data_IF_375779408956
#
_entry.id   IF_375779408956
#
_cell.length_a   1.000
_cell.length_b   1.000
_cell.length_c   1.000
_cell.angle_alpha   90.00
_cell.angle_beta   90.00
_cell.angle_gamma   90.00
#
_symmetry.space_group_name_H-M   'P 1'
#
loop_
_entity.id
_entity.type
_entity.pdbx_description
1 polymer ?
#
# COMPACT_ATOMS: atom_id res chain seq x y z
N UNK A 1 -15.56 -11.94 -20.28
CA UNK A 1 -15.06 -12.61 -18.58
C UNK A 1 -13.66 -11.97 -18.20
N UNK A 2 -13.71 -10.95 -17.27
CA UNK A 2 -12.64 -10.43 -16.79
C UNK A 2 -12.37 -11.93 -16.08
N UNK A 3 -11.23 -12.41 -16.28
CA UNK A 3 -10.21 -13.37 -15.71
C UNK A 3 -10.29 -12.58 -14.34
N UNK A 4 -10.36 -13.39 -12.95
CA UNK A 4 -10.40 -12.70 -12.11
C UNK A 4 -8.59 -13.17 -11.44
N UNK A 5 -7.82 -11.83 -11.66
CA UNK A 5 -6.34 -11.92 -11.62
C UNK A 5 -6.39 -11.92 -10.22
N UNK A 6 -5.46 -12.50 -9.54
CA UNK A 6 -4.69 -12.24 -8.13
C UNK A 6 -3.60 -11.28 -7.76
N UNK A 7 -3.25 -10.44 -7.28
CA UNK A 7 -2.01 -10.00 -7.11
C UNK A 7 -1.47 -10.58 -5.71
N UNK A 8 -0.51 -10.75 -5.99
CA UNK A 8 0.09 -11.24 -4.51
C UNK A 8 0.83 -10.44 -3.89
N UNK A 9 0.90 -9.96 -2.57
CA UNK A 9 1.60 -9.07 -2.27
C UNK A 9 2.33 -9.73 -0.62
N UNK A 10 4.18 -8.86 -0.77
CA UNK A 10 4.27 -8.97 0.60
C UNK A 10 5.11 -7.58 1.25
N UNK A 11 4.86 -7.62 2.38
CA UNK A 11 5.52 -6.47 2.96
C UNK A 11 5.98 -7.24 4.02
N UNK A 12 6.73 -6.20 5.03
CA UNK A 12 6.86 -6.03 6.44
C UNK A 12 6.42 -5.00 7.17
N UNK A 13 5.83 -5.24 8.25
CA UNK A 13 5.53 -4.44 9.66
C UNK A 13 5.93 -4.67 10.71
N UNK A 14 6.71 -3.91 11.33
CA UNK A 14 7.15 -3.59 12.62
C UNK A 14 8.20 -5.28 12.79
N UNK A 15 8.97 -5.93 11.88
CA UNK A 15 9.92 -7.06 11.97
C UNK A 15 8.75 -8.42 11.63
N UNK A 16 7.65 -8.38 11.29
CA UNK A 16 7.05 -9.20 10.85
C UNK A 16 6.21 -9.29 9.41
N UNK A 17 7.03 -10.27 8.86
CA UNK A 17 6.32 -10.06 7.45
C UNK A 17 4.91 -11.04 7.28
N UNK A 18 4.02 -10.43 6.46
CA UNK A 18 2.86 -10.35 5.92
C UNK A 18 2.43 -11.08 4.65
N UNK A 19 1.77 -11.88 4.04
CA UNK A 19 1.48 -11.73 2.52
C UNK A 19 0.23 -12.19 2.48
N UNK A 20 0.00 -11.53 1.29
CA UNK A 20 -1.76 -11.66 0.80
C UNK A 20 -1.85 -11.87 -0.22
N UNK A 21 -3.18 -12.10 -1.09
CA UNK A 21 -3.55 -12.20 -2.48
C UNK A 21 -5.05 -11.22 -2.23
N UNK A 22 -5.17 -10.19 -3.18
CA UNK A 22 -6.67 -9.66 -3.40
C UNK A 22 -6.89 -9.43 -4.79
N UNK A 23 -7.92 -9.73 -5.31
CA UNK A 23 -8.25 -9.61 -6.84
C UNK A 23 -7.64 -8.08 -7.28
N UNK A 24 -7.34 -8.07 -8.53
CA UNK A 24 -6.88 -7.20 -9.28
C UNK A 24 -7.26 -7.26 -10.42
N UNK A 25 -7.17 -6.22 -10.88
CA UNK A 25 -7.75 -5.88 -12.63
C UNK A 25 -7.47 -6.11 -13.46
N UNK A 26 -6.05 -5.96 -13.64
CA UNK A 26 -4.07 -6.47 -14.43
C UNK A 26 -3.73 -5.06 -14.76
N UNK A 27 -3.95 -4.12 -13.95
CA UNK A 27 -3.49 -2.97 -14.28
C UNK A 27 -2.89 -1.97 -12.73
N UNK A 28 -1.98 -1.51 -13.14
CA UNK A 28 -1.24 -1.07 -12.46
C UNK A 28 -0.34 -1.56 -11.02
N UNK A 29 0.25 -2.88 -10.64
CA UNK A 29 0.59 -3.67 -10.00
C UNK A 29 0.83 -3.16 -8.29
N UNK A 30 1.60 -1.97 -8.63
CA UNK A 30 2.29 -1.20 -7.67
C UNK A 30 1.08 -0.13 -6.75
N UNK A 31 0.40 0.66 -7.65
CA UNK A 31 -0.58 1.39 -6.90
C UNK A 31 -1.76 0.89 -6.24
N UNK A 32 -1.43 -0.67 -7.13
CA UNK A 32 -2.84 -1.50 -6.59
C UNK A 32 -2.86 -1.81 -5.10
N UNK A 33 -1.21 -2.54 -4.81
CA UNK A 33 -0.66 -3.06 -4.28
C UNK A 33 -0.78 -1.63 -2.75
N UNK A 34 -0.22 -0.70 -2.70
CA UNK A 34 -0.24 0.36 -2.21
C UNK A 34 -1.40 0.77 -1.77
N UNK A 35 -2.69 1.01 -2.49
CA UNK A 35 -3.61 1.55 -2.11
C UNK A 35 -4.77 0.17 -1.26
N UNK A 36 -4.45 -1.11 -1.33
CA UNK A 36 -4.63 -1.90 -0.89
C UNK A 36 -4.26 -1.88 0.70
N UNK A 37 -3.03 -1.90 0.91
CA UNK A 37 -2.08 -1.71 1.94
C UNK A 37 -2.35 -0.39 3.01
N UNK A 38 -2.99 0.66 2.43
CA UNK A 38 -3.45 1.81 2.81
C UNK A 38 -4.52 2.09 3.31
N UNK A 39 -5.60 0.92 2.48
CA UNK A 39 -6.97 0.35 2.65
C UNK A 39 -6.99 -0.38 4.11
N UNK A 40 -6.07 -1.32 4.34
CA UNK A 40 -6.44 -2.36 5.03
C UNK A 40 -5.95 -2.10 6.15
N UNK A 41 -4.60 -1.14 6.35
CA UNK A 41 -4.16 -0.71 7.94
C UNK A 41 -4.92 0.73 8.07
N UNK A 42 -6.22 1.12 7.37
CA UNK A 42 -6.90 2.00 7.45
C UNK A 42 -5.92 3.41 7.89
N UNK A 43 -4.66 3.61 6.77
CA UNK A 43 -3.97 4.38 6.77
C UNK A 43 -4.54 5.54 6.75
N UNK A 44 -5.32 5.86 5.91
CA UNK A 44 -6.44 6.92 5.61
C UNK A 44 -7.13 7.95 6.62
N UNK A 45 -7.37 6.94 7.72
CA UNK A 45 -7.73 7.35 8.38
C UNK A 45 -6.76 7.57 9.95
N UNK A 46 -5.62 7.46 9.72
CA UNK A 46 -4.60 7.80 10.45
C UNK A 46 -3.70 8.94 10.45
N UNK A 47 -4.60 9.69 9.82
CA UNK A 47 -3.95 11.43 9.88
C UNK A 47 -4.39 11.38 11.50
N UNK A 48 -2.48 11.66 11.89
CA UNK A 48 -2.69 12.57 13.35
C UNK A 48 -3.03 13.53 13.49
N UNK A 49 -3.77 13.54 14.71
CA UNK A 49 -4.77 14.33 15.53
C UNK A 49 -4.70 16.05 15.18
N UNK A 50 -3.07 15.93 14.93
CA UNK A 50 -2.45 17.30 14.87
C UNK A 50 -2.77 17.97 13.02
N UNK A 51 -2.58 17.23 12.40
CA UNK A 51 -3.31 17.72 11.07
C UNK A 51 -4.80 17.69 10.96
N UNK A 52 -5.30 17.31 11.69
CA UNK A 52 -7.26 17.31 11.58
C UNK A 52 -6.77 18.39 12.25
N UNK A 53 -6.43 19.15 13.21
CA UNK A 53 -6.48 20.75 13.78
C UNK A 53 -5.94 21.27 12.98
N UNK A 54 -5.03 21.48 12.51
CA UNK A 54 -4.57 22.88 11.54
C UNK A 54 -5.28 22.63 10.50
N UNK A 55 -5.13 21.80 9.84
CA UNK A 55 -6.42 21.66 8.55
C UNK A 55 -7.90 22.08 9.14
N UNK A 56 -8.21 22.81 10.02
CA UNK A 56 -9.75 22.47 10.73
C UNK A 56 -10.80 21.87 10.66
N UNK A 57 -10.48 20.82 11.02
CA UNK A 57 -11.27 19.48 11.27
C UNK A 57 -11.52 18.69 9.92
N UNK A 58 -10.77 19.54 8.82
CA UNK A 58 -10.82 18.87 7.25
C UNK A 58 -9.90 17.70 7.01
N UNK A 59 -10.16 16.66 6.56
CA UNK A 59 -8.88 15.12 6.52
C UNK A 59 -8.74 15.73 4.64
N UNK A 60 -7.64 15.56 5.26
CA UNK A 60 -6.41 15.69 3.68
C UNK A 60 -6.44 14.43 2.92
N UNK A 61 -7.23 13.87 2.47
CA UNK A 61 -7.68 13.07 1.52
C UNK A 61 -6.66 13.24 0.30
N UNK A 62 -5.61 14.48 0.15
CA UNK A 62 -4.90 14.26 -0.82
C UNK A 62 -3.39 14.45 -0.55
N UNK A 63 -3.50 13.85 0.77
CA UNK A 63 -1.92 14.03 0.65
C UNK A 63 -1.59 12.54 0.71
N UNK A 64 -0.25 12.40 0.02
CA UNK A 64 0.57 10.99 -0.05
C UNK A 64 0.95 10.30 1.87
N UNK A 65 0.36 9.08 1.71
CA UNK A 65 0.55 8.15 2.72
C UNK A 65 1.74 7.81 2.46
N UNK A 66 2.81 7.92 3.47
CA UNK A 66 4.06 7.33 4.07
C UNK A 66 3.65 6.06 4.99
N UNK A 67 3.93 4.89 3.64
CA UNK A 67 3.54 4.08 4.34
C UNK A 67 4.85 3.19 5.46
N UNK A 68 6.16 3.82 5.11
CA UNK A 68 7.22 3.33 5.70
C UNK A 68 6.81 4.33 7.06
N UNK A 69 6.44 5.04 7.22
CA UNK A 69 6.25 6.01 8.90
C UNK A 69 5.28 5.73 9.57
N UNK A 70 4.14 4.08 8.62
CA UNK A 70 3.39 3.54 9.52
C UNK A 70 4.59 1.92 9.97
N UNK A 71 5.39 2.08 9.66
CA UNK A 71 6.30 0.80 10.16
C UNK A 71 5.77 -0.35 8.95
N UNK A 72 5.65 -0.40 7.97
CA UNK A 72 5.20 -0.87 6.71
C UNK A 72 6.65 -0.42 5.61
N UNK A 73 7.13 -1.63 5.65
CA UNK A 73 8.61 -2.00 5.02
C UNK A 73 8.69 -2.42 3.89
N UNK A 74 9.78 -3.21 2.83
CA UNK A 74 10.11 -4.43 2.55
C UNK A 74 9.01 -4.58 1.97
N UNK A 75 8.56 -3.83 0.84
CA UNK A 75 6.94 -4.09 -0.03
C UNK A 75 7.52 -4.47 -1.22
N UNK A 76 6.51 -6.27 -1.74
CA UNK A 76 6.60 -7.10 -3.04
C UNK A 76 5.62 -7.26 -3.71
N UNK A 77 5.69 -7.28 -4.95
CA UNK A 77 4.52 -7.37 -5.51
C UNK A 77 4.82 -9.14 -6.51
N UNK A 78 3.96 -10.01 -6.35
CA UNK A 78 4.35 -11.09 -7.64
C UNK A 78 3.61 -10.44 -9.31
N UNK A 79 5.00 -10.50 -9.68
CA UNK A 79 4.68 -10.54 -10.84
C UNK A 79 4.75 -11.97 -11.49
N UNK A 80 3.41 -12.59 -12.28
CA UNK A 80 3.06 -13.47 -12.69
C UNK A 80 3.63 -13.91 -14.05
N UNK A 81 4.08 -12.44 -14.74
CA UNK A 81 4.60 -12.41 -16.13
C UNK A 81 6.33 -12.98 -16.46
N UNK A 82 6.95 -12.28 -15.00
CA UNK A 82 8.23 -13.22 -15.29
C UNK A 82 8.35 -14.32 -13.85
N UNK A 83 7.53 -14.58 -13.30
CA UNK A 83 6.94 -15.28 -12.16
C UNK A 83 8.21 -15.06 -10.88
N UNK A 84 8.25 -13.95 -10.70
CA UNK A 84 8.90 -13.20 -9.54
C UNK A 84 8.58 -12.18 -8.80
N UNK A 85 8.78 -12.47 -7.76
CA UNK A 85 8.54 -10.95 -6.94
C UNK A 85 9.34 -10.00 -7.15
N UNK A 86 8.28 -8.96 -7.17
CA UNK A 86 9.35 -7.46 -7.58
C UNK A 86 9.32 -6.48 -6.38
N UNK A 87 10.40 -5.64 -5.52
CA UNK A 87 10.27 -4.75 -4.97
C UNK A 87 9.44 -3.91 -5.53
N UNK A 88 8.75 -3.03 -4.55
CA UNK A 88 8.56 -1.82 -4.80
C UNK A 88 9.55 -0.97 -4.21
N UNK A 89 10.41 -0.16 -4.93
CA UNK A 89 10.94 0.49 -4.18
C UNK A 89 9.94 1.43 -3.15
N UNK A 90 11.19 2.33 -2.06
CA UNK A 90 10.40 2.95 -1.00
C UNK A 90 10.29 4.13 -0.85
N UNK A 91 10.57 4.79 -2.58
CA UNK A 91 10.21 5.86 -2.55
C UNK A 91 8.75 6.02 -3.34
N UNK A 92 8.47 4.86 -3.84
CA UNK A 92 7.06 4.81 -3.98
C UNK A 92 6.24 4.50 -2.43
N UNK A 93 6.66 4.06 -1.39
CA UNK A 93 6.31 4.06 0.05
C UNK A 93 6.20 4.82 0.53
N UNK A 94 6.59 6.18 0.45
CA UNK A 94 6.75 7.73 0.51
C UNK A 94 5.86 8.26 -0.20
N UNK A 95 5.38 8.45 -1.19
CA UNK A 95 4.68 8.93 -1.69
C UNK A 95 3.27 7.77 -2.24
N UNK A 96 2.95 6.90 -1.41
CA UNK A 96 1.42 6.53 -1.55
C UNK A 96 0.21 6.66 -1.67
#
# INVERSE_FOLDING_TARGET
>A
MAEDKELQVRYTRGGEQFEKSFAWDGCDPVGSTLDCLVEEHNLRLLIPAQERADLGGIRNIRKPINLLEHGIDDVFFYDEEINKWQEISTDWLTDA
#
